data_IF_661755377983
#
_entry.id   IF_661755377983
#
_cell.length_a   1.000
_cell.length_b   1.000
_cell.length_c   1.000
_cell.angle_alpha   90.00
_cell.angle_beta   90.00
_cell.angle_gamma   90.00
#
_symmetry.space_group_name_H-M   'P 1'
#
loop_
_entity.id
_entity.type
_entity.pdbx_description
1 polymer ?
#
# COMPACT_ATOMS: atom_id res chain seq x y z
N UNK A 1 30.15 1.78 15.27
CA UNK A 1 28.33 1.78 14.52
C UNK A 1 28.40 2.69 15.85
N UNK A 2 28.21 3.93 15.97
CA UNK A 2 27.55 4.28 17.37
C UNK A 2 26.45 4.84 17.02
N UNK A 3 25.38 4.30 17.53
CA UNK A 3 23.85 4.54 17.69
C UNK A 3 23.43 5.91 18.05
N UNK A 4 23.57 6.61 17.45
CA UNK A 4 22.60 7.99 18.32
C UNK A 4 21.83 8.10 18.82
N UNK A 5 21.36 8.28 20.06
CA UNK A 5 20.60 8.59 20.37
C UNK A 5 19.19 9.00 19.40
N UNK A 6 18.90 9.87 19.19
CA UNK A 6 18.18 9.94 17.69
C UNK A 6 17.78 8.99 16.90
N UNK A 7 19.05 8.18 16.42
CA UNK A 7 18.47 6.86 15.33
C UNK A 7 17.71 5.95 16.24
N UNK A 8 18.07 5.66 17.57
CA UNK A 8 17.52 4.80 18.43
C UNK A 8 15.98 5.16 18.97
N UNK A 9 15.74 6.37 18.56
CA UNK A 9 14.10 7.16 18.82
C UNK A 9 13.88 7.14 17.33
N UNK A 10 14.38 6.69 16.07
CA UNK A 10 13.13 6.78 15.14
C UNK A 10 13.20 5.85 14.92
N UNK A 11 13.84 4.77 15.33
CA UNK A 11 13.74 3.16 14.98
C UNK A 11 12.56 2.76 15.59
N UNK A 12 12.11 3.25 17.26
CA UNK A 12 11.37 2.91 18.07
C UNK A 12 9.97 3.42 17.53
N UNK A 13 10.03 4.39 16.97
CA UNK A 13 8.95 5.33 16.32
C UNK A 13 8.28 4.60 15.15
N UNK A 14 9.35 4.18 14.34
CA UNK A 14 8.61 3.36 13.35
C UNK A 14 8.15 1.89 13.91
N UNK A 15 8.80 0.96 14.82
CA UNK A 15 8.60 0.08 15.48
C UNK A 15 6.97 -0.23 16.07
N UNK A 16 7.03 1.28 16.82
CA UNK A 16 5.57 1.50 17.42
C UNK A 16 4.62 1.83 16.48
N UNK A 17 5.32 2.36 15.40
CA UNK A 17 4.12 3.01 14.02
C UNK A 17 3.54 1.22 13.46
N UNK A 18 4.81 0.14 13.10
CA UNK A 18 4.38 -0.91 12.78
C UNK A 18 3.94 -1.93 13.47
N UNK A 19 3.95 -1.75 14.72
CA UNK A 19 3.17 -2.17 15.97
C UNK A 19 1.60 -1.88 15.78
N UNK A 20 1.75 -0.91 15.75
CA UNK A 20 0.20 -0.22 15.99
C UNK A 20 -0.36 -0.88 14.74
N UNK A 21 -0.26 -0.60 13.41
CA UNK A 21 -0.98 -0.74 12.20
C UNK A 21 -1.00 -2.43 12.23
N UNK A 22 0.22 -3.21 12.86
CA UNK A 22 -0.69 -4.84 13.05
C UNK A 22 -1.79 -4.76 13.66
N UNK A 23 -1.65 -4.16 14.91
CA UNK A 23 -2.54 -3.90 16.25
C UNK A 23 -3.82 -3.54 15.47
N UNK A 24 -3.49 -2.90 14.74
CA UNK A 24 -5.08 -2.35 14.06
C UNK A 24 -5.77 -2.89 12.98
N UNK A 25 -5.03 -3.75 12.22
CA UNK A 25 -5.00 -4.71 11.24
C UNK A 25 -5.62 -5.94 12.25
N UNK A 26 -5.41 -6.75 13.29
CA UNK A 26 -5.69 -7.16 14.34
C UNK A 26 -7.03 -7.17 14.80
N UNK A 27 -7.22 -5.70 15.74
CA UNK A 27 -8.56 -5.03 16.12
C UNK A 27 -9.62 -4.56 15.79
N UNK A 28 -9.15 -3.87 14.60
CA UNK A 28 -10.54 -3.80 13.91
C UNK A 28 -10.81 -5.21 12.54
N UNK A 29 -12.05 -5.19 12.60
CA UNK A 29 -12.76 -6.38 12.35
C UNK A 29 -12.76 -6.13 10.22
N UNK A 30 -11.55 -5.67 9.52
CA UNK A 30 -11.21 -5.76 8.55
C UNK A 30 -11.44 -7.18 8.51
N UNK A 31 -11.41 -8.35 8.43
CA UNK A 31 -11.76 -9.77 7.98
C UNK A 31 -12.91 -9.60 7.89
N UNK A 32 -14.11 -9.46 8.52
CA UNK A 32 -15.82 -8.85 9.03
C UNK A 32 -16.17 -8.41 7.83
N UNK A 33 -15.12 -7.27 7.68
CA UNK A 33 -16.08 -6.08 6.81
C UNK A 33 -15.71 -6.50 5.55
N UNK A 34 -14.68 -6.87 5.06
CA UNK A 34 -14.02 -7.50 4.18
C UNK A 34 -15.09 -9.12 3.13
N UNK A 35 -14.99 -9.79 4.55
CA UNK A 35 -16.44 -10.90 4.19
C UNK A 35 -17.81 -10.67 3.79
N UNK A 36 -18.17 -9.48 4.72
CA UNK A 36 -19.50 -9.15 4.55
C UNK A 36 -19.76 -8.15 2.77
N UNK A 37 -18.17 -7.93 2.50
CA UNK A 37 -18.03 -7.01 1.14
C UNK A 37 -18.29 -8.07 0.01
N UNK A 38 -17.77 -9.03 0.48
CA UNK A 38 -17.62 -10.33 -0.66
C UNK A 38 -18.97 -10.73 -0.75
N UNK A 39 -19.74 -11.19 0.52
CA UNK A 39 -21.22 -11.59 0.38
C UNK A 39 -22.21 -10.51 -0.33
N UNK A 40 -22.22 -9.62 -0.50
CA UNK A 40 -22.34 -8.40 -0.72
C UNK A 40 -22.30 -8.78 -2.59
N UNK A 41 -21.41 -8.38 -2.80
CA UNK A 41 -20.66 -8.66 -4.22
C UNK A 41 -21.53 -9.68 -4.87
N UNK A 42 -21.09 -11.00 -4.21
CA UNK A 42 -21.55 -12.37 -4.79
C UNK A 42 -23.29 -11.90 -4.91
N UNK A 43 -24.35 -11.46 -3.86
CA UNK A 43 -25.27 -11.13 -3.95
C UNK A 43 -25.88 -10.53 -4.66
N UNK A 44 -25.53 -8.99 -4.79
CA UNK A 44 -26.15 -8.01 -5.66
C UNK A 44 -25.33 -7.73 -7.08
N UNK A 45 -24.33 -8.03 -7.23
CA UNK A 45 -23.32 -7.90 -8.60
C UNK A 45 -23.37 -9.32 -9.16
N UNK A 46 -23.25 -10.24 -8.87
CA UNK A 46 -23.07 -11.86 -9.70
C UNK A 46 -22.05 -11.69 -10.82
N UNK A 47 -22.57 -11.23 -12.32
CA UNK A 47 -21.44 -11.33 -13.27
C UNK A 47 -20.04 -9.97 -13.47
N UNK A 48 -21.16 -9.05 -12.57
CA UNK A 48 -19.97 -7.91 -12.24
C UNK A 48 -18.85 -7.92 -11.00
N UNK A 49 -19.44 -9.03 -10.04
CA UNK A 49 -18.23 -9.25 -9.04
C UNK A 49 -16.61 -9.08 -8.94
N UNK A 50 -16.16 -9.50 -10.68
CA UNK A 50 -14.76 -9.59 -11.14
C UNK A 50 -14.26 -7.85 -10.78
N UNK A 51 -15.67 -7.17 -11.52
CA UNK A 51 -14.43 -5.57 -11.83
C UNK A 51 -14.56 -4.90 -10.52
N UNK A 52 -15.82 -5.16 -9.71
CA UNK A 52 -15.70 -4.29 -8.43
C UNK A 52 -14.93 -5.03 -7.61
N UNK A 53 -14.36 -5.98 -7.21
CA UNK A 53 -13.08 -6.36 -6.60
C UNK A 53 -11.35 -5.68 -7.11
N UNK A 54 -11.66 -5.73 -8.55
CA UNK A 54 -10.45 -5.27 -8.93
C UNK A 54 -10.36 -3.39 -8.79
N UNK A 55 -11.63 -2.99 -8.45
CA UNK A 55 -11.37 -1.54 -8.16
C UNK A 55 -11.26 -1.19 -6.71
N UNK A 56 -11.84 -2.63 -5.73
CA UNK A 56 -11.75 -2.27 -4.41
C UNK A 56 -10.42 -2.92 -3.76
N UNK A 57 -9.52 -3.61 -4.72
CA UNK A 57 -8.01 -3.76 -4.63
C UNK A 57 -7.40 -2.44 -4.65
N UNK A 58 -7.83 -1.60 -5.16
CA UNK A 58 -6.63 -0.48 -5.60
C UNK A 58 -6.65 0.38 -4.13
N UNK A 59 -7.73 1.07 -3.17
CA UNK A 59 -7.63 1.52 -2.02
C UNK A 59 -6.81 0.70 -1.07
N UNK A 60 -7.15 -0.50 -1.13
CA UNK A 60 -6.65 -1.52 -0.43
C UNK A 60 -4.71 -1.57 -0.43
N UNK A 61 -4.52 -1.95 -1.57
CA UNK A 61 -2.86 -1.47 -1.70
C UNK A 61 -2.68 -0.03 -1.54
N UNK A 62 -3.37 0.73 -1.94
CA UNK A 62 -2.85 2.14 -1.64
C UNK A 62 -2.41 2.16 -0.14
N UNK A 63 -3.77 1.62 0.79
CA UNK A 63 -3.79 1.74 2.03
C UNK A 63 -2.34 0.96 2.77
N UNK A 64 -2.06 -0.36 2.17
CA UNK A 64 -1.14 -1.25 2.89
C UNK A 64 -2.25 -2.30 3.32
N UNK A 65 -3.66 -2.25 3.19
CA UNK A 65 -4.36 -3.03 4.16
C UNK A 65 -3.96 -4.54 3.84
N UNK A 66 -4.64 -5.62 4.36
CA UNK A 66 -4.00 -6.99 3.65
C UNK A 66 -5.20 -7.56 3.08
N UNK A 67 -4.86 -7.29 1.77
CA UNK A 67 -5.87 -7.88 0.77
C UNK A 67 -6.21 -9.66 0.34
N UNK A 68 -5.73 -10.38 1.78
CA UNK A 68 -5.75 -11.53 1.58
C UNK A 68 -6.69 -12.51 1.20
N UNK A 69 -7.80 -11.65 2.30
CA UNK A 69 -9.48 -12.23 2.04
C UNK A 69 -9.90 -11.48 1.06
N UNK A 70 -10.05 -10.34 -0.02
CA UNK A 70 -10.07 -10.71 -1.21
C UNK A 70 -9.72 -11.36 -2.35
N UNK A 71 -8.17 -11.76 -2.60
CA UNK A 71 -7.78 -13.06 -3.11
C UNK A 71 -8.40 -14.19 -3.28
N UNK A 72 -8.20 -14.37 -1.54
CA UNK A 72 -8.76 -15.76 -1.29
C UNK A 72 -10.52 -15.97 -1.90
N UNK A 73 -11.41 -14.78 -1.06
CA UNK A 73 -12.44 -14.88 -1.40
C UNK A 73 -12.94 -14.45 -2.72
N UNK A 74 -12.29 -13.35 -3.57
CA UNK A 74 -12.27 -13.80 -5.13
C UNK A 74 -12.25 -14.91 -5.71
N UNK A 75 -11.19 -15.48 -5.64
CA UNK A 75 -10.96 -17.31 -6.13
C UNK A 75 -11.86 -17.99 -5.46
N UNK A 76 -12.59 -17.88 -4.39
CA UNK A 76 -13.37 -18.53 -4.27
C UNK A 76 -14.88 -18.78 -4.96
N UNK A 77 -15.48 -17.43 -4.66
CA UNK A 77 -16.47 -16.79 -5.45
C UNK A 77 -16.46 -16.86 -6.58
N UNK A 78 -15.81 -16.46 -7.80
CA UNK A 78 -15.84 -16.14 -9.14
C UNK A 78 -14.76 -17.00 -9.60
N UNK A 79 -14.21 -18.34 -9.00
CA UNK A 79 -13.03 -18.66 -9.72
C UNK A 79 -12.26 -18.38 -9.76
N UNK A 80 -10.67 -19.36 -9.95
CA UNK A 80 -9.52 -18.88 -9.83
C UNK A 80 -8.83 -18.15 -10.80
N UNK A 81 -9.44 -18.27 -12.25
CA UNK A 81 -9.02 -17.53 -13.46
C UNK A 81 -9.45 -15.94 -13.70
N UNK A 82 -10.70 -16.32 -13.19
CA UNK A 82 -11.69 -14.60 -12.93
C UNK A 82 -11.42 -14.04 -12.24
N UNK A 83 -11.27 -14.47 -10.67
CA UNK A 83 -10.35 -13.80 -9.15
C UNK A 83 -9.07 -13.41 -9.38
N UNK A 84 -7.86 -14.12 -10.18
CA UNK A 84 -6.89 -14.35 -10.22
C UNK A 84 -6.61 -12.80 -11.38
N UNK A 85 -7.44 -12.29 -12.54
CA UNK A 85 -7.17 -11.44 -13.84
C UNK A 85 -7.43 -10.25 -12.82
N UNK A 86 -8.80 -10.28 -12.03
CA UNK A 86 -9.23 -9.28 -11.27
C UNK A 86 -8.24 -8.51 -10.59
N UNK A 87 -8.03 -9.37 -9.96
CA UNK A 87 -6.87 -8.77 -8.90
C UNK A 87 -5.79 -8.64 -9.47
N UNK A 88 -5.46 -9.50 -10.08
CA UNK A 88 -3.52 -9.05 -10.84
C UNK A 88 -4.16 -7.54 -11.48
N UNK A 89 -5.04 -6.85 -11.90
CA UNK A 89 -5.16 -5.83 -12.51
C UNK A 89 -5.37 -4.55 -11.51
N UNK A 90 -6.09 -4.67 -10.37
CA UNK A 90 -6.66 -4.02 -9.24
C UNK A 90 -5.52 -3.70 -8.57
N UNK A 91 -4.76 -5.37 -8.66
CA UNK A 91 -2.73 -5.00 -7.88
C UNK A 91 -2.26 -3.82 -8.24
N UNK A 92 -1.97 -4.03 -9.93
CA UNK A 92 -1.17 -3.38 -11.10
C UNK A 92 -1.77 -1.86 -11.23
N UNK A 93 -2.76 -1.58 -10.77
CA UNK A 93 -3.20 -0.15 -11.06
C UNK A 93 -3.39 0.56 -9.75
N UNK A 94 -3.19 -0.53 -8.09
CA UNK A 94 -3.18 -0.39 -6.91
C UNK A 94 -1.99 0.46 -6.95
N UNK A 95 -0.94 -0.56 -7.31
CA UNK A 95 0.37 -0.32 -7.37
C UNK A 95 0.98 1.18 -7.70
N UNK A 96 0.27 1.07 -9.09
CA UNK A 96 0.74 2.62 -10.09
C UNK A 96 0.04 3.65 -9.47
N UNK A 97 -1.33 3.37 -8.53
CA UNK A 97 -1.62 4.56 -7.90
C UNK A 97 -1.15 5.21 -6.57
N UNK A 98 -0.59 4.41 -5.71
CA UNK A 98 0.50 4.10 -4.83
C UNK A 98 1.77 5.17 -5.15
N UNK A 99 2.63 4.27 -6.30
CA UNK A 99 3.91 5.13 -6.43
C UNK A 99 3.28 6.99 -7.24
N UNK A 100 1.93 6.49 -8.01
CA UNK A 100 2.13 8.35 -8.10
C UNK A 100 1.78 9.38 -7.20
N UNK A 101 0.64 8.69 -6.10
CA UNK A 101 0.84 9.49 -4.31
C UNK A 101 1.88 9.61 -4.13
N UNK A 102 2.89 8.66 -3.98
CA UNK A 102 4.49 8.41 -3.67
C UNK A 102 5.26 9.48 -4.36
N UNK A 103 5.10 9.72 -5.26
CA UNK A 103 6.13 10.44 -6.22
C UNK A 103 5.14 11.85 -6.21
N UNK A 104 4.45 12.44 -5.65
CA UNK A 104 3.55 13.36 -6.30
C UNK A 104 3.57 14.14 -4.80
N UNK A 105 2.89 13.45 -3.77
CA UNK A 105 2.62 13.71 -2.47
C UNK A 105 4.09 13.70 -1.74
N UNK A 106 4.90 12.56 -1.63
CA UNK A 106 5.74 11.58 -0.85
C UNK A 106 7.05 12.60 -1.43
N UNK A 107 7.17 12.67 -2.32
CA UNK A 107 8.29 13.35 -3.10
C UNK A 107 8.66 14.78 -2.29
N UNK A 108 7.69 15.99 -1.97
CA UNK A 108 7.89 17.33 -1.12
C UNK A 108 8.41 16.96 0.01
N UNK A 109 8.03 15.89 0.87
CA UNK A 109 8.23 15.38 2.25
C UNK A 109 9.64 15.04 2.06
N UNK A 110 10.19 14.18 1.52
CA UNK A 110 11.14 13.56 1.45
C UNK A 110 12.27 15.14 1.11
N UNK A 111 12.33 15.27 -0.12
CA UNK A 111 13.12 16.40 -0.43
C UNK A 111 13.16 17.68 0.57
N UNK A 112 12.22 17.87 1.59
CA UNK A 112 12.20 18.78 2.94
C UNK A 112 12.89 18.42 3.72
N UNK A 113 13.18 17.13 3.97
CA UNK A 113 13.32 16.15 5.35
C UNK A 113 14.92 15.82 4.42
N UNK A 114 15.99 15.77 3.25
CA UNK A 114 16.77 15.82 3.09
C UNK A 114 17.56 17.29 2.57
N UNK A 115 17.50 18.32 2.89
CA UNK A 115 17.49 19.50 3.24
C UNK A 115 18.60 19.61 3.68
N UNK A 116 18.86 18.89 5.26
CA UNK A 116 19.49 18.72 6.29
C UNK A 116 20.68 17.87 6.08
N UNK A 117 21.05 17.14 4.65
CA UNK A 117 21.75 16.47 4.86
C UNK A 117 22.77 16.68 3.46
N UNK A 118 24.14 17.42 3.80
CA UNK A 118 24.84 18.27 3.17
C UNK A 118 25.14 16.76 1.72
N UNK A 119 25.40 15.92 1.96
CA UNK A 119 26.00 14.88 1.28
C UNK A 119 25.16 14.55 0.29
N UNK A 120 23.80 14.48 0.33
CA UNK A 120 22.24 14.70 -0.43
C UNK A 120 22.69 15.84 -1.15
N UNK A 121 22.72 16.70 -0.91
CA UNK A 121 22.71 17.72 -1.88
C UNK A 121 23.84 17.97 -2.66
N UNK A 122 25.35 17.63 -2.45
CA UNK A 122 26.11 17.22 -3.31
C UNK A 122 26.07 16.28 -4.73
N UNK A 123 25.66 14.90 -4.28
CA UNK A 123 24.84 14.20 -5.12
C UNK A 123 23.82 14.74 -6.08
N UNK A 124 23.16 15.71 -5.53
CA UNK A 124 21.93 16.38 -6.30
C UNK A 124 22.84 17.08 -7.37
N UNK A 125 23.97 17.92 -7.15
CA UNK A 125 24.31 18.42 -7.68
C UNK A 125 25.26 17.76 -8.77
N UNK A 126 26.03 16.99 -8.87
CA UNK A 126 26.43 16.01 -9.42
C UNK A 126 25.67 15.14 -10.26
N UNK A 127 24.70 14.96 -10.09
CA UNK A 127 23.94 14.27 -10.91
C UNK A 127 23.52 15.20 -12.06
N UNK A 128 22.64 16.52 -11.50
CA UNK A 128 22.81 17.55 -12.41
C UNK A 128 23.69 18.00 -13.32
N UNK A 129 24.85 17.96 -13.01
CA UNK A 129 26.37 18.55 -13.68
C UNK A 129 26.60 17.26 -14.67
N UNK A 130 25.72 16.40 -14.61
CA UNK A 130 26.48 15.21 -15.44
C UNK A 130 24.80 14.83 -16.27
N UNK A 131 23.90 15.68 -16.79
CA UNK A 131 22.57 15.89 -17.46
C UNK A 131 21.63 15.14 -17.08
N UNK A 132 21.69 13.94 -15.58
CA UNK A 132 20.46 13.44 -15.94
C UNK A 132 19.63 14.08 -14.78
#
# INVERSE_FOLDING_TARGET
>A
MAFTRGSALRIALLLVLLAAIVYACFTLPIEAILKDFLLWVEKDLGPWGPLVLAVAYIPLTVLAVPASVLTLGGGYLFGLLLGFISDSIGATVGAGAAFLLGRTIGRSLVVTRLKDYPQFRLVAIAIQRSGF
#
